data_IF_192756055742
#
_entry.id   IF_192756055742
#
_cell.length_a   1.000
_cell.length_b   1.000
_cell.length_c   1.000
_cell.angle_alpha   90.00
_cell.angle_beta   90.00
_cell.angle_gamma   90.00
#
_symmetry.space_group_name_H-M   'P 1'
#
loop_
_entity.id
_entity.type
_entity.pdbx_description
1 polymer ?
#
# COMPACT_ATOMS: atom_id res chain seq x y z
N UNK A 1 -17.89 -7.42 -21.53
CA UNK A 1 -18.56 -6.36 -20.50
C UNK A 1 -18.62 -6.78 -18.91
N UNK A 2 -17.37 -6.42 -17.84
CA UNK A 2 -17.00 -6.66 -17.01
C UNK A 2 -18.38 -6.16 -16.00
N UNK A 3 -18.85 -7.18 -15.50
CA UNK A 3 -19.32 -6.68 -14.31
C UNK A 3 -19.02 -6.32 -13.18
N UNK A 4 -18.61 -4.93 -12.62
CA UNK A 4 -18.10 -4.36 -11.56
C UNK A 4 -18.41 -4.63 -10.71
N UNK A 5 -17.96 -5.83 -9.63
CA UNK A 5 -18.30 -5.83 -8.00
C UNK A 5 -17.51 -4.87 -7.08
N UNK A 6 -17.81 -3.93 -6.60
CA UNK A 6 -16.68 -3.21 -5.76
C UNK A 6 -16.33 -3.42 -4.68
N UNK A 7 -15.27 -3.31 -4.04
CA UNK A 7 -13.86 -3.36 -3.06
C UNK A 7 -14.29 -2.43 -2.16
N UNK A 8 -13.63 -3.33 -1.10
CA UNK A 8 -13.82 -2.95 0.28
C UNK A 8 -12.49 -1.96 0.54
N UNK A 9 -12.42 -0.54 1.14
CA UNK A 9 -11.27 -0.23 1.98
C UNK A 9 -11.02 -0.38 2.95
N UNK A 10 -9.74 -0.89 3.67
CA UNK A 10 -9.73 -1.04 5.56
C UNK A 10 -9.36 0.28 5.68
N UNK A 11 -10.38 0.90 6.47
CA UNK A 11 -10.01 2.13 6.67
C UNK A 11 -9.81 2.46 8.20
N UNK A 12 -8.31 2.42 8.75
CA UNK A 12 -7.99 2.50 9.93
C UNK A 12 -8.06 3.91 10.43
N UNK A 13 -9.28 4.36 10.38
CA UNK A 13 -9.47 5.58 10.70
C UNK A 13 -9.69 6.08 12.46
N UNK A 14 -9.26 6.68 13.31
CA UNK A 14 -9.80 7.55 14.26
C UNK A 14 -9.70 8.75 13.97
N UNK A 15 -10.86 9.52 14.65
CA UNK A 15 -11.26 10.71 14.68
C UNK A 15 -10.32 11.91 14.68
N UNK A 16 -9.57 12.29 13.67
CA UNK A 16 -8.32 12.86 13.11
C UNK A 16 -8.72 13.72 11.95
N UNK A 17 -9.56 14.88 12.38
CA UNK A 17 -9.64 15.63 11.72
C UNK A 17 -8.96 16.69 12.50
N UNK A 18 -8.79 17.03 13.59
CA UNK A 18 -8.31 17.53 14.20
C UNK A 18 -7.32 17.80 15.56
N UNK A 19 -6.54 16.72 15.37
CA UNK A 19 -4.91 16.73 15.99
C UNK A 19 -3.59 16.89 14.81
N UNK A 20 -3.92 16.40 13.86
CA UNK A 20 -2.55 16.30 12.93
C UNK A 20 -2.41 17.42 12.54
N UNK A 21 -2.97 18.65 12.81
CA UNK A 21 -2.95 20.18 11.86
C UNK A 21 -2.07 20.60 13.33
N UNK A 22 -1.74 20.30 14.46
CA UNK A 22 -1.51 20.74 15.98
C UNK A 22 0.30 19.95 15.80
N UNK A 23 0.21 18.94 16.21
CA UNK A 23 1.79 18.46 15.91
C UNK A 23 2.70 18.81 14.26
N UNK A 24 2.31 19.38 13.75
CA UNK A 24 3.48 19.36 12.87
C UNK A 24 4.44 20.86 13.09
N UNK A 25 3.95 21.17 14.23
CA UNK A 25 4.79 22.80 14.60
C UNK A 25 5.38 22.63 15.86
N UNK A 26 5.98 21.23 16.70
CA UNK A 26 6.41 21.08 18.07
C UNK A 26 7.46 20.06 17.78
N UNK A 27 7.32 18.98 17.51
CA UNK A 27 8.30 18.13 17.03
C UNK A 27 9.49 17.36 15.96
N UNK A 28 10.71 18.53 15.80
CA UNK A 28 11.54 18.27 15.06
C UNK A 28 12.33 17.21 15.72
N UNK A 29 13.07 16.36 15.12
CA UNK A 29 14.50 15.64 15.62
C UNK A 29 14.04 14.63 16.92
N UNK A 30 14.86 13.49 16.75
CA UNK A 30 15.25 12.36 17.96
C UNK A 30 14.08 11.38 18.33
N UNK A 31 14.52 10.32 18.13
CA UNK A 31 14.19 9.19 18.95
C UNK A 31 13.04 8.17 18.23
N UNK A 32 12.71 7.87 16.66
CA UNK A 32 11.67 7.22 16.16
C UNK A 32 12.01 5.39 16.06
N UNK A 33 11.67 4.49 16.86
CA UNK A 33 11.18 3.18 16.64
C UNK A 33 10.46 2.72 18.25
N UNK A 34 11.50 2.86 19.03
CA UNK A 34 11.09 2.19 20.48
C UNK A 34 9.88 3.42 21.30
N UNK A 35 10.11 4.78 20.75
CA UNK A 35 9.61 5.78 21.79
C UNK A 35 8.00 6.17 20.86
N UNK A 36 7.98 5.27 19.70
CA UNK A 36 6.37 5.64 18.98
C UNK A 36 5.16 4.63 19.60
N UNK A 37 5.67 3.31 19.97
CA UNK A 37 5.17 2.31 20.39
C UNK A 37 4.31 2.66 21.83
N UNK A 38 5.21 3.38 22.79
CA UNK A 38 5.53 3.00 23.64
C UNK A 38 4.40 5.00 23.98
N UNK A 39 4.45 5.60 23.44
CA UNK A 39 3.95 6.90 23.33
C UNK A 39 2.69 6.63 22.95
N UNK A 40 2.47 6.02 21.99
CA UNK A 40 1.05 5.58 21.87
C UNK A 40 0.15 4.91 22.81
N UNK A 41 0.99 3.78 22.83
CA UNK A 41 0.05 3.52 24.29
C UNK A 41 -0.25 4.42 25.35
N UNK A 42 1.10 5.30 25.76
CA UNK A 42 0.61 6.11 26.53
C UNK A 42 -0.36 7.52 26.35
N UNK A 43 -0.93 7.92 24.96
CA UNK A 43 -1.67 8.64 24.67
C UNK A 43 -3.16 7.68 24.26
N UNK A 44 -3.25 6.24 24.72
CA UNK A 44 -4.44 5.44 24.51
C UNK A 44 -4.69 5.87 23.10
N UNK A 45 -3.79 5.96 22.04
CA UNK A 45 -3.63 5.63 20.45
C UNK A 45 -3.82 4.31 20.23
N UNK A 46 -5.20 3.48 20.60
CA UNK A 46 -5.20 2.54 20.07
C UNK A 46 -5.45 1.73 18.25
N UNK A 47 -4.88 1.26 17.96
CA UNK A 47 -5.43 1.12 16.36
C UNK A 47 -6.52 0.37 16.57
N UNK A 48 -7.75 0.73 15.60
CA UNK A 48 -8.99 0.32 15.03
C UNK A 48 -8.73 -1.49 15.66
N UNK A 49 -9.55 -1.91 16.56
CA UNK A 49 -9.71 -3.21 16.71
C UNK A 49 -10.51 -3.35 15.06
N UNK A 50 -11.56 -2.68 15.04
CA UNK A 50 -12.25 -3.01 13.74
C UNK A 50 -12.45 -2.09 12.87
N UNK A 51 -11.51 -2.36 11.48
CA UNK A 51 -11.26 -1.29 10.06
C UNK A 51 -12.91 -0.54 9.50
N UNK A 52 -13.27 0.64 9.67
CA UNK A 52 -14.43 0.87 8.69
C UNK A 52 -13.97 0.78 7.39
N UNK A 53 -14.89 -0.30 6.78
CA UNK A 53 -14.98 -1.02 5.26
C UNK A 53 -15.78 0.14 4.27
N UNK A 54 -15.04 1.13 3.35
CA UNK A 54 -16.07 1.56 2.85
C UNK A 54 -15.75 1.13 0.99
N UNK A 55 -16.91 0.94 0.34
CA UNK A 55 -17.30 0.52 -1.29
C UNK A 55 -16.86 2.16 -1.88
N UNK A 56 -16.01 2.37 -2.97
CA UNK A 56 -15.53 3.49 -3.77
C UNK A 56 -16.16 3.23 -5.26
N UNK A 57 -17.06 3.60 -5.54
CA UNK A 57 -17.05 3.91 -6.96
C UNK A 57 -17.80 4.69 -7.55
N UNK A 58 -16.57 6.00 -7.39
CA UNK A 58 -16.13 7.60 -7.81
C UNK A 58 -15.84 7.26 -9.37
N UNK A 59 -16.15 7.84 -10.03
CA UNK A 59 -15.24 7.87 -11.81
C UNK A 59 -14.13 7.68 -11.84
N UNK A 60 -13.09 8.68 -10.79
CA UNK A 60 -11.58 8.41 -10.85
C UNK A 60 -11.49 7.33 -10.20
N UNK A 61 -11.79 6.56 -9.42
CA UNK A 61 -11.60 5.15 -9.22
C UNK A 61 -11.91 4.31 -10.14
N UNK A 62 -12.65 4.27 -10.82
CA UNK A 62 -13.37 3.71 -12.13
C UNK A 62 -12.40 4.01 -13.03
N UNK A 63 -11.43 4.86 -13.35
CA UNK A 63 -10.73 5.11 -14.27
C UNK A 63 -9.22 4.69 -14.26
N UNK A 64 -8.99 4.04 -13.15
CA UNK A 64 -7.60 3.05 -12.88
C UNK A 64 -7.61 2.44 -13.36
N UNK A 65 -8.54 0.89 -13.66
CA UNK A 65 -9.03 0.11 -14.46
C UNK A 65 -8.25 -0.23 -15.85
N UNK A 66 -7.35 0.29 -16.43
CA UNK A 66 -6.31 0.03 -17.16
C UNK A 66 -6.17 -1.74 -17.40
N UNK A 67 -6.21 -1.87 -18.76
CA UNK A 67 -5.81 -3.24 -18.88
C UNK A 67 -4.46 -3.69 -18.23
N UNK A 68 -3.43 -2.99 -18.50
CA UNK A 68 -2.54 -3.10 -17.85
C UNK A 68 -2.47 -3.35 -16.34
N UNK A 69 -3.38 -2.46 -15.21
CA UNK A 69 -3.63 -2.74 -14.10
C UNK A 69 -4.31 -4.25 -13.75
N UNK A 70 -5.11 -4.37 -14.77
CA UNK A 70 -5.60 -5.72 -14.69
C UNK A 70 -5.17 -6.90 -14.82
N UNK A 71 -3.76 -6.64 -15.91
CA UNK A 71 -2.90 -8.19 -15.84
C UNK A 71 -2.30 -8.04 -14.79
N UNK A 72 -1.49 -7.44 -14.46
CA UNK A 72 -1.21 -7.14 -12.94
C UNK A 72 -1.48 -7.64 -11.78
N UNK A 73 -3.26 -7.35 -10.95
CA UNK A 73 -4.06 -7.67 -10.56
C UNK A 73 -3.94 -9.44 -10.66
N UNK A 74 -4.33 -9.41 -11.90
CA UNK A 74 -4.33 -10.53 -12.31
C UNK A 74 -2.82 -12.20 -12.08
N UNK A 75 -2.20 -11.25 -12.28
CA UNK A 75 -0.38 -12.29 -12.02
C UNK A 75 -0.72 -12.37 -10.62
N UNK A 76 -0.65 -11.77 -9.49
CA UNK A 76 -0.71 -11.25 -8.24
C UNK A 76 -1.56 -12.50 -7.59
N UNK A 77 -3.03 -12.73 -8.09
CA UNK A 77 -3.85 -13.92 -7.86
C UNK A 77 -3.50 -15.10 -8.22
N UNK A 78 -3.34 -15.51 -9.48
CA UNK A 78 -2.74 -17.01 -9.75
C UNK A 78 -1.70 -17.28 -9.19
N UNK A 79 -0.84 -16.54 -8.77
CA UNK A 79 0.42 -16.49 -8.08
C UNK A 79 0.31 -16.87 -6.45
N UNK A 80 -0.92 -17.06 -5.71
CA UNK A 80 -1.52 -16.33 -4.80
C UNK A 80 -0.92 -15.63 -3.54
N UNK A 81 -0.40 -14.57 -3.82
CA UNK A 81 -0.49 -13.02 -3.21
C UNK A 81 -1.14 -12.63 -3.50
N UNK A 82 -1.40 -11.07 -1.88
CA UNK A 82 -2.32 -10.36 -1.92
C UNK A 82 -1.80 -9.25 -2.47
N UNK A 83 -2.21 -8.24 -3.20
CA UNK A 83 -1.90 -7.34 -3.74
C UNK A 83 -2.86 -5.72 -3.73
N UNK A 84 -2.74 -4.64 -3.27
CA UNK A 84 -3.63 -2.86 -2.69
C UNK A 84 -2.97 -2.50 -3.27
N UNK A 85 -3.67 -1.47 -3.78
CA UNK A 85 -3.15 0.02 -3.45
C UNK A 85 -2.87 0.46 -2.14
N UNK A 86 -2.25 1.39 -1.98
CA UNK A 86 -1.74 1.45 -0.67
C UNK A 86 -1.57 3.16 -0.93
N UNK A 87 -1.20 3.79 0.76
CA UNK A 87 -0.42 5.12 0.68
C UNK A 87 -1.82 6.45 -0.33
N UNK A 88 -0.68 7.47 -0.51
CA UNK A 88 -1.43 8.90 -0.63
C UNK A 88 -2.49 8.45 -2.23
N UNK A 89 -2.25 7.41 -3.07
CA UNK A 89 -2.97 6.85 -3.62
C UNK A 89 -4.43 6.46 -3.22
N UNK A 90 -4.35 6.10 -2.06
CA UNK A 90 -5.79 5.86 -1.43
C UNK A 90 -6.71 6.88 -1.06
N UNK A 91 -5.91 8.33 -0.40
CA UNK A 91 -6.62 9.19 0.10
C UNK A 91 -6.83 9.84 -0.79
N UNK A 92 -5.82 10.37 -2.21
CA UNK A 92 -6.95 11.12 -3.20
C UNK A 92 -8.02 10.55 -3.94
N UNK A 93 -8.02 9.50 -4.21
CA UNK A 93 -9.62 8.71 -4.21
C UNK A 93 -10.49 8.93 -2.93
N UNK A 94 -9.94 8.69 -1.69
CA UNK A 94 -11.08 9.71 -0.93
C UNK A 94 -11.69 10.39 -0.74
N UNK A 95 -10.73 11.53 -1.59
CA UNK A 95 -11.00 13.22 -1.85
C UNK A 95 -11.78 13.19 -3.35
N UNK A 96 -11.85 12.20 -3.91
CA UNK A 96 -12.55 12.29 -5.28
C UNK A 96 -11.74 12.54 -6.60
N UNK A 97 -10.58 12.56 -6.22
CA UNK A 97 -9.13 12.59 -7.12
C UNK A 97 -8.56 11.48 -7.74
N UNK A 98 -8.33 11.84 -8.88
CA UNK A 98 -7.80 10.47 -9.37
C UNK A 98 -6.31 10.76 -8.99
N UNK A 99 -5.25 9.91 -8.46
CA UNK A 99 -3.81 9.66 -8.34
C UNK A 99 -2.92 9.25 -9.57
N UNK A 100 -2.13 10.37 -9.09
CA UNK A 100 -1.32 10.43 -9.99
C UNK A 100 -0.35 9.66 -9.98
N UNK A 101 0.37 8.88 -9.14
CA UNK A 101 1.32 7.82 -9.06
C UNK A 101 -0.04 6.89 -8.25
N UNK A 102 0.58 5.74 -8.83
CA UNK A 102 -0.07 4.40 -7.99
C UNK A 102 0.98 3.65 -6.95
N UNK A 103 1.03 3.52 -5.89
CA UNK A 103 1.69 2.30 -5.60
C UNK A 103 0.69 1.43 -4.71
N UNK A 104 1.53 0.53 -5.11
CA UNK A 104 0.98 -0.84 -4.52
C UNK A 104 1.72 -1.46 -3.44
N UNK A 105 1.34 -2.39 -2.66
CA UNK A 105 1.86 -2.77 -1.13
C UNK A 105 1.45 -5.10 -1.58
N UNK A 106 2.09 -5.48 -1.15
CA UNK A 106 1.78 -7.26 -1.65
C UNK A 106 2.74 -7.91 -0.18
N UNK A 107 2.08 -9.37 -0.24
CA UNK A 107 2.69 -10.04 1.00
C UNK A 107 3.66 -10.66 0.35
N UNK A 108 4.34 -10.66 -1.63
CA UNK A 108 5.11 -11.14 -2.06
C UNK A 108 6.28 -10.72 -1.69
N UNK A 109 7.56 -11.12 -1.19
CA UNK A 109 8.66 -11.09 -1.01
C UNK A 109 9.58 -10.09 -2.47
N UNK A 110 10.34 -9.42 -2.47
CA UNK A 110 11.19 -9.15 -3.66
C UNK A 110 11.50 -10.06 -4.65
N UNK A 111 12.19 -11.64 -4.12
CA UNK A 111 12.37 -12.16 -4.66
C UNK A 111 11.49 -13.54 -5.65
N UNK A 112 9.96 -13.48 -4.47
CA UNK A 112 8.93 -14.17 -5.09
C UNK A 112 7.96 -13.21 -6.22
N UNK A 113 8.43 -11.95 -6.16
CA UNK A 113 8.13 -10.87 -7.13
C UNK A 113 9.06 -11.14 -8.45
N UNK A 114 10.08 -10.91 -8.24
CA UNK A 114 11.47 -11.43 -9.41
C UNK A 114 10.96 -12.88 -10.09
N UNK A 115 11.06 -13.93 -9.76
CA UNK A 115 10.68 -15.11 -9.62
C UNK A 115 9.17 -15.50 -10.91
N UNK A 116 8.51 -14.56 -10.24
CA UNK A 116 6.59 -14.64 -10.87
C UNK A 116 6.55 -13.60 -12.06
N UNK A 117 7.36 -12.53 -12.02
CA UNK A 117 7.95 -11.51 -13.24
C UNK A 117 8.47 -12.22 -14.36
N UNK A 118 9.21 -13.01 -13.56
CA UNK A 118 10.40 -13.74 -14.91
C UNK A 118 9.57 -15.06 -15.45
N UNK A 119 9.14 -15.41 -14.58
CA UNK A 119 8.11 -16.98 -14.96
C UNK A 119 7.08 -15.95 -16.20
N UNK A 120 6.36 -15.33 -15.99
CA UNK A 120 5.00 -14.56 -16.32
C UNK A 120 6.06 -13.48 -17.85
N UNK A 121 7.50 -13.37 -18.24
CA UNK A 121 7.77 -12.83 -18.96
C UNK A 121 7.52 -11.21 -18.88
N UNK A 122 7.13 -10.63 -17.88
CA UNK A 122 7.40 -9.33 -17.28
C UNK A 122 8.38 -8.51 -17.11
N UNK A 123 8.84 -7.85 -17.96
CA UNK A 123 9.84 -6.43 -17.81
C UNK A 123 9.96 -5.50 -16.20
N UNK A 124 11.03 -6.04 -15.20
CA UNK A 124 11.55 -5.49 -14.46
C UNK A 124 11.98 -4.19 -14.77
N UNK A 125 11.85 -3.14 -13.81
CA UNK A 125 12.51 -2.03 -13.73
C UNK A 125 13.62 -2.51 -12.31
N UNK A 126 14.79 -2.01 -12.99
CA UNK A 126 16.10 -2.12 -11.52
C UNK A 126 15.79 -0.59 -11.24
N UNK A 127 14.94 0.15 -9.90
CA UNK A 127 15.00 1.11 -9.52
C UNK A 127 15.81 0.73 -7.82
N UNK A 128 16.56 1.61 -7.68
CA UNK A 128 17.33 1.47 -6.18
C UNK A 128 16.38 0.88 -5.23
N UNK A 129 15.26 0.85 -4.95
CA UNK A 129 14.40 0.33 -3.90
C UNK A 129 14.04 -0.64 -3.88
N UNK A 130 15.11 -1.46 -4.57
CA UNK A 130 14.64 -3.41 -4.25
C UNK A 130 15.74 -3.49 -2.84
N UNK A 131 16.04 -2.61 -2.23
CA UNK A 131 17.00 -2.69 -0.92
C UNK A 131 15.44 -2.04 0.12
N UNK A 132 14.62 -1.31 -0.22
CA UNK A 132 13.30 -1.28 0.56
C UNK A 132 12.38 -1.94 0.09
N UNK A 133 12.60 -3.11 -0.41
CA UNK A 133 11.54 -4.04 -1.14
C UNK A 133 10.62 -3.66 -2.28
N UNK A 134 11.04 -3.04 -2.55
CA UNK A 134 10.07 -2.08 -3.86
C UNK A 134 10.68 -2.56 -5.18
N UNK A 135 9.79 -3.06 -6.41
CA UNK A 135 9.93 -4.05 -7.70
C UNK A 135 9.21 -2.82 -8.11
N UNK A 136 9.98 -2.70 -9.68
CA UNK A 136 8.80 -1.87 -10.68
C UNK A 136 8.81 -2.97 -11.99
N UNK A 137 7.04 -3.44 -12.19
CA UNK A 137 7.21 -4.02 -13.30
C UNK A 137 6.32 -3.30 -14.17
N UNK A 138 7.26 -3.43 -15.88
CA UNK A 138 6.51 -3.28 -16.63
C UNK A 138 5.87 -4.03 -17.64
N UNK A 139 4.05 -3.89 -16.87
CA UNK A 139 3.18 -4.34 -18.37
C UNK A 139 2.76 -3.70 -19.74
N UNK A 140 3.18 -4.99 -20.41
CA UNK A 140 2.34 -4.69 -21.92
C UNK A 140 3.74 -3.36 -22.69
N UNK A 141 4.61 -3.24 -22.29
CA UNK A 141 5.69 -1.81 -22.54
C UNK A 141 4.79 -0.72 -21.91
N UNK A 142 4.24 -0.49 -21.64
CA UNK A 142 3.15 0.78 -21.60
C UNK A 142 3.13 1.25 -20.33
N UNK A 143 2.94 0.97 -19.52
CA UNK A 143 2.38 1.12 -17.93
C UNK A 143 3.44 0.50 -16.73
N UNK A 144 4.23 1.21 -15.52
CA UNK A 144 4.87 0.96 -14.49
C UNK A 144 4.03 1.05 -13.29
N UNK A 145 4.25 -0.03 -12.80
CA UNK A 145 3.94 -0.12 -10.83
C UNK A 145 4.90 -0.48 -10.22
N UNK A 146 4.96 0.61 -9.36
CA UNK A 146 5.82 0.47 -8.05
C UNK A 146 4.94 -0.77 -6.90
N UNK A 147 5.92 -1.84 -6.66
CA UNK A 147 5.06 -2.61 -6.12
C UNK A 147 5.75 -2.80 -4.21
N UNK A 148 5.86 -2.48 -3.28
CA UNK A 148 6.64 -2.87 -1.98
C UNK A 148 5.87 -3.92 -1.27
N UNK A 149 6.66 -4.86 -0.84
CA UNK A 149 6.76 -5.48 0.02
C UNK A 149 6.51 -5.10 1.61
N UNK A 150 5.07 -5.70 1.83
CA UNK A 150 4.81 -5.42 3.61
C UNK A 150 5.74 -5.35 4.35
N UNK A 151 6.46 -4.10 5.36
CA UNK A 151 7.22 -4.81 5.90
C UNK A 151 7.37 -3.88 7.17
N UNK A 152 8.58 -4.37 8.10
CA UNK A 152 8.76 -3.79 9.12
C UNK A 152 9.87 -3.00 9.92
N UNK A 153 10.18 -1.68 9.76
CA UNK A 153 11.47 -0.90 10.12
C UNK A 153 11.92 -1.45 11.57
N UNK A 154 12.90 -2.29 11.22
CA UNK A 154 13.55 -2.90 12.50
C UNK A 154 14.76 -1.57 13.36
N UNK A 155 15.10 -0.35 12.62
CA UNK A 155 15.74 0.49 13.44
C UNK A 155 16.60 0.92 12.24
N UNK A 156 16.70 2.21 11.87
CA UNK A 156 18.40 2.72 11.21
C UNK A 156 19.38 3.31 11.75
N UNK A 157 20.69 2.99 11.14
CA UNK A 157 21.81 4.31 12.08
C UNK A 157 21.78 5.36 11.48
N UNK A 158 20.76 5.73 10.94
CA UNK A 158 20.72 7.10 9.79
C UNK A 158 21.11 6.86 8.02
N UNK A 159 21.95 5.68 7.81
CA UNK A 159 22.13 5.51 6.72
C UNK A 159 21.96 4.23 5.84
N UNK A 160 21.18 3.37 6.31
CA UNK A 160 20.87 2.30 6.45
C UNK A 160 19.48 1.43 6.91
N UNK A 161 18.37 1.74 6.59
CA UNK A 161 17.07 0.82 7.18
C UNK A 161 17.47 -0.88 6.83
N UNK A 162 17.54 -1.19 7.97
CA UNK A 162 17.21 -2.33 7.77
C UNK A 162 15.55 -3.51 8.05
N UNK A 163 15.38 -3.39 6.66
CA UNK A 163 13.45 -4.02 6.83
C UNK A 163 13.49 -4.96 6.99
N UNK A 164 12.48 -5.98 7.81
CA UNK A 164 12.02 -7.25 7.48
C UNK A 164 10.53 -7.58 7.11
N UNK A 165 10.30 -8.31 6.42
CA UNK A 165 8.99 -8.45 5.20
C UNK A 165 8.24 -9.38 5.80
N UNK A 166 7.03 -8.93 5.72
CA UNK A 166 5.69 -9.12 6.53
C UNK A 166 4.75 -9.73 5.86
N UNK A 167 3.32 -10.19 5.84
CA UNK A 167 2.10 -10.35 5.59
C UNK A 167 1.12 -10.10 5.94
N UNK A 168 1.38 -9.02 7.09
CA UNK A 168 0.41 -8.43 8.41
C UNK A 168 -0.06 -7.42 7.67
N UNK A 169 -1.10 -6.97 7.45
CA UNK A 169 -0.91 -5.68 7.11
C UNK A 169 -1.37 -4.39 7.57
N UNK A 170 -1.66 -4.77 9.06
CA UNK A 170 -1.61 -4.23 10.04
C UNK A 170 -0.46 -3.61 10.37
N UNK A 171 0.59 -4.65 10.52
CA UNK A 171 1.49 -4.13 11.04
C UNK A 171 2.16 -3.17 9.74
N UNK A 172 2.48 -3.49 8.58
CA UNK A 172 2.92 -2.44 7.67
C UNK A 172 2.30 -0.98 7.52
N UNK A 173 1.04 -1.11 8.05
CA UNK A 173 -0.31 0.20 8.40
C UNK A 173 0.59 1.01 9.44
N UNK A 174 0.80 0.21 10.88
CA UNK A 174 1.62 0.38 12.03
C UNK A 174 3.22 1.63 11.55
N UNK A 175 3.74 0.87 10.67
CA UNK A 175 5.14 1.98 10.88
C UNK A 175 5.10 3.18 9.73
N UNK A 176 3.77 3.42 9.36
CA UNK A 176 3.90 4.62 8.83
C UNK A 176 3.46 5.65 8.98
N UNK A 177 4.16 6.68 8.82
CA UNK A 177 3.87 8.40 9.59
C UNK A 177 2.79 8.82 9.46
N UNK A 178 1.96 9.33 8.76
CA UNK A 178 0.95 9.51 8.37
C UNK A 178 -0.50 8.29 8.54
N UNK A 179 -1.88 8.82 9.67
CA UNK A 179 -2.78 7.99 9.22
C UNK A 179 -3.71 8.01 8.11
N UNK A 180 -3.35 9.13 7.44
CA UNK A 180 -3.99 9.30 5.72
C UNK A 180 -3.44 8.61 4.72
N UNK A 181 -1.88 8.23 5.09
CA UNK A 181 -1.12 7.58 4.11
C UNK A 181 -0.87 5.90 4.57
N UNK A 182 -1.44 5.05 5.76
CA UNK A 182 -1.76 4.15 6.22
C UNK A 182 -2.87 3.07 5.26
N UNK A 183 -3.83 3.63 4.51
CA UNK A 183 -4.80 3.04 4.25
C UNK A 183 -4.59 2.53 3.16
N UNK A 184 -4.92 0.94 2.91
CA UNK A 184 -5.29 0.27 1.56
C UNK A 184 -6.52 -0.42 1.46
N UNK A 185 -6.39 -0.02 -0.39
CA UNK A 185 -7.78 -0.05 -0.94
C UNK A 185 -7.62 -1.85 -1.77
N UNK A 186 -8.24 -3.00 -1.28
CA UNK A 186 -7.85 -3.94 -1.21
C UNK A 186 -9.09 -5.05 -1.73
N UNK A 187 -8.36 -6.04 -2.89
CA UNK A 187 -9.47 -6.79 -3.44
C UNK A 187 -10.32 -6.34 -5.13
N UNK A 188 -9.21 -6.61 -5.84
CA UNK A 188 -9.23 -6.00 -7.34
C UNK A 188 -9.96 -6.99 -8.31
N UNK A 189 -11.32 -7.42 -7.52
CA UNK A 189 -12.23 -9.01 -8.05
C UNK A 189 -12.69 -8.64 -9.49
N UNK A 190 -12.37 -9.64 -10.52
CA UNK A 190 -12.81 -9.73 -11.94
C UNK A 190 -13.44 -10.34 -12.02
N UNK A 191 -14.44 -10.66 -12.22
CA UNK A 191 -15.37 -11.59 -12.91
C UNK A 191 -14.87 -11.29 -14.36
N UNK A 192 -14.87 -12.38 -14.85
CA UNK A 192 -14.54 -12.99 -16.31
C UNK A 192 -16.15 -13.73 -16.13
N UNK A 193 -16.55 -12.68 -17.52
CA UNK A 193 -17.85 -13.22 -18.12
C UNK A 193 -17.48 -14.68 -18.66
N UNK A 194 -17.75 -15.49 -18.17
CA UNK A 194 -18.08 -16.79 -19.03
C UNK A 194 -19.61 -16.81 -19.93
#
# INVERSE_FOLDING_TARGET
MYKKEVMLIKLQLHKIFKISYQLTNTVKKSLLSKQHSLYSNKLGLIARSHPAIMKLTSPEFKSLFTLELMTLASLFENHNYQIRIAGGAVRDLLMGNKPKDLDFATTATPDQMKAMFFQERIRTINNKGESHGTITARINNKENFEITTLRIDKVTDGRHAEVEFTTDWQVDAGRRDLTINSMFLGRIKFKKNN
#
